data_IF_884637830596
#
_entry.id   IF_884637830596
#
_cell.length_a   1.000
_cell.length_b   1.000
_cell.length_c   1.000
_cell.angle_alpha   90.00
_cell.angle_beta   90.00
_cell.angle_gamma   90.00
#
_symmetry.space_group_name_H-M   'P 1'
#
loop_
_entity.id
_entity.type
_entity.pdbx_description
1 polymer ?
#
# COMPACT_ATOMS: atom_id res chain seq x y z
N UNK A 1 7.58 -16.71 -2.55
CA UNK A 1 7.56 -15.32 -1.45
C UNK A 1 6.00 -15.93 -0.53
N UNK A 2 6.18 -16.06 0.80
CA UNK A 2 5.52 -16.46 1.91
C UNK A 2 4.51 -15.42 2.35
N UNK A 3 3.56 -16.22 3.19
CA UNK A 3 2.52 -15.03 3.11
C UNK A 3 2.89 -13.76 4.36
N UNK A 4 3.35 -14.20 5.35
CA UNK A 4 4.36 -13.55 5.80
C UNK A 4 5.02 -12.72 5.24
N UNK A 5 5.73 -12.94 4.64
CA UNK A 5 6.48 -11.92 3.78
C UNK A 5 5.95 -10.78 3.06
N UNK A 6 4.86 -11.13 2.69
CA UNK A 6 3.99 -10.01 2.12
C UNK A 6 2.96 -8.73 3.22
N UNK A 7 2.61 -9.79 4.10
CA UNK A 7 2.07 -9.06 5.21
C UNK A 7 3.22 -8.02 6.05
N UNK A 8 4.67 -8.51 6.06
CA UNK A 8 5.51 -7.54 5.96
C UNK A 8 5.76 -6.21 5.45
N UNK A 9 5.92 -6.52 4.15
CA UNK A 9 5.91 -5.70 2.78
C UNK A 9 4.64 -4.74 2.80
N UNK A 10 3.39 -5.25 2.76
CA UNK A 10 2.37 -4.13 3.13
C UNK A 10 2.42 -3.35 4.38
N UNK A 11 2.81 -3.76 5.57
CA UNK A 11 2.95 -3.07 6.49
C UNK A 11 3.45 -1.87 6.64
N UNK A 12 4.69 -2.48 5.81
CA UNK A 12 6.53 -1.40 5.41
C UNK A 12 5.75 -0.26 4.79
N UNK A 13 4.73 -0.48 3.49
CA UNK A 13 4.99 0.20 2.63
C UNK A 13 3.21 1.28 3.11
N UNK A 14 2.24 0.47 3.84
CA UNK A 14 1.72 1.61 4.61
C UNK A 14 2.51 2.45 5.53
N UNK A 15 3.04 2.33 6.17
CA UNK A 15 4.30 3.12 7.16
C UNK A 15 4.75 4.11 6.48
N UNK A 16 5.65 3.72 5.39
CA UNK A 16 6.36 4.59 4.22
C UNK A 16 5.02 5.61 3.98
N UNK A 17 3.92 5.39 3.54
CA UNK A 17 2.93 6.21 3.01
C UNK A 17 2.22 6.98 4.19
N UNK A 18 2.08 6.57 5.49
CA UNK A 18 1.48 7.51 6.70
C UNK A 18 2.51 9.01 6.64
N UNK A 19 3.50 8.95 5.99
CA UNK A 19 4.40 10.18 6.19
C UNK A 19 3.98 11.07 5.28
N UNK A 20 3.24 10.59 4.22
CA UNK A 20 2.09 11.87 3.44
C UNK A 20 1.45 12.34 3.51
N UNK A 21 0.28 10.83 4.40
CA UNK A 21 -1.04 10.87 5.07
C UNK A 21 -0.80 12.30 6.24
N UNK A 22 0.37 11.96 6.90
CA UNK A 22 0.41 13.19 7.72
C UNK A 22 0.87 14.26 7.33
N UNK A 23 1.23 14.99 6.40
CA UNK A 23 2.28 16.14 5.82
C UNK A 23 1.15 16.19 5.19
N UNK A 24 0.11 15.57 4.48
CA UNK A 24 -1.03 16.51 3.59
C UNK A 24 -2.53 16.12 3.97
N UNK A 25 -2.38 15.39 5.29
CA UNK A 25 -3.75 15.87 5.65
C UNK A 25 -5.05 15.10 5.37
N UNK A 26 -4.72 13.89 4.31
CA UNK A 26 -5.46 13.03 3.55
C UNK A 26 -5.16 11.88 3.37
N UNK A 27 -6.00 10.33 3.82
CA UNK A 27 -6.03 9.34 3.66
C UNK A 27 -5.16 8.91 2.27
N UNK A 28 -4.62 7.65 1.96
CA UNK A 28 -3.70 7.34 0.98
C UNK A 28 -4.96 6.79 -0.01
N UNK A 29 -6.04 6.84 0.36
CA UNK A 29 -7.19 6.02 -0.98
C UNK A 29 -7.59 7.38 -1.32
N UNK A 30 -7.79 8.71 -0.57
CA UNK A 30 -8.27 9.87 -0.83
C UNK A 30 -7.30 10.49 -1.53
N UNK A 31 -6.14 10.52 -1.10
CA UNK A 31 -4.89 11.46 -2.29
C UNK A 31 -5.04 10.02 -3.50
N UNK A 32 -5.00 9.19 -3.75
CA UNK A 32 -5.25 8.37 -5.24
C UNK A 32 -6.32 8.92 -5.95
N UNK A 33 -7.35 9.19 -5.34
CA UNK A 33 -8.70 9.71 -5.76
C UNK A 33 -8.69 11.03 -6.06
N UNK A 34 -7.82 11.49 -5.48
CA UNK A 34 -7.06 13.51 -6.18
C UNK A 34 -6.22 13.24 -7.61
N UNK A 35 -5.50 12.25 -6.92
CA UNK A 35 -4.45 12.34 -8.62
C UNK A 35 -5.18 11.72 -9.49
N UNK A 36 -6.11 10.70 -9.32
CA UNK A 36 -7.02 10.18 -10.68
C UNK A 36 -7.40 10.90 -11.25
N UNK A 37 -8.26 11.91 -10.21
CA UNK A 37 -9.31 12.65 -11.55
C UNK A 37 -8.21 13.97 -11.77
N UNK A 38 -7.13 14.32 -11.59
CA UNK A 38 -6.11 15.41 -12.06
C UNK A 38 -6.49 16.16 -11.27
N UNK A 39 -6.94 15.95 -9.87
CA UNK A 39 -7.31 17.56 -9.04
C UNK A 39 -5.72 17.54 -8.46
N UNK A 40 -4.78 16.91 -8.54
CA UNK A 40 -3.60 17.57 -8.12
C UNK A 40 -2.63 18.16 -9.17
N UNK A 41 -3.11 18.42 -10.36
CA UNK A 41 -2.60 18.86 -11.33
C UNK A 41 -2.49 20.35 -10.78
N UNK A 42 -3.37 21.40 -10.00
CA UNK A 42 -3.18 22.44 -9.62
C UNK A 42 -2.31 23.10 -8.73
N UNK A 43 -1.28 22.02 -8.41
CA UNK A 43 0.06 22.00 -8.46
C UNK A 43 1.46 21.57 -8.86
N UNK A 44 1.11 21.79 -10.17
CA UNK A 44 2.04 21.86 -11.44
C UNK A 44 3.03 22.91 -11.76
N UNK A 45 4.04 23.25 -11.06
CA UNK A 45 4.66 24.55 -10.66
C UNK A 45 5.25 24.44 -9.67
N UNK A 46 5.04 24.13 -8.47
CA UNK A 46 5.36 24.24 -7.16
C UNK A 46 6.28 23.32 -6.34
N UNK A 47 7.48 24.13 -6.01
CA UNK A 47 8.12 23.69 -6.14
C UNK A 47 8.30 22.00 -4.58
N UNK A 48 8.50 21.07 -5.22
CA UNK A 48 8.55 20.00 -3.81
C UNK A 48 7.30 18.63 -3.64
N UNK A 49 6.47 19.40 -4.33
CA UNK A 49 5.23 19.10 -4.84
C UNK A 49 5.26 17.65 -5.94
N UNK A 50 5.20 17.73 -6.78
CA UNK A 50 5.94 17.10 -8.24
C UNK A 50 6.47 15.66 -7.57
N UNK A 51 7.80 15.86 -6.64
CA UNK A 51 8.41 14.44 -6.13
C UNK A 51 7.61 13.71 -5.04
N UNK A 52 6.83 14.35 -4.08
CA UNK A 52 6.22 14.06 -3.14
C UNK A 52 5.14 12.79 -3.51
N UNK A 53 4.44 13.66 -5.11
CA UNK A 53 3.09 13.10 -5.29
C UNK A 53 3.84 11.53 -6.30
N UNK A 54 4.92 11.65 -6.96
CA UNK A 54 6.02 10.40 -7.56
C UNK A 54 6.17 9.72 -6.52
N UNK A 55 6.53 9.78 -5.25
CA UNK A 55 7.21 8.99 -4.39
C UNK A 55 5.94 7.75 -3.88
N UNK A 56 5.04 8.72 -3.43
CA UNK A 56 3.82 8.03 -3.09
C UNK A 56 2.69 7.52 -3.83
N UNK A 57 2.60 8.09 -4.88
CA UNK A 57 2.38 7.05 -6.36
C UNK A 57 2.69 5.93 -6.39
N UNK A 58 4.34 5.54 -6.65
CA UNK A 58 4.56 4.83 -6.50
C UNK A 58 4.55 3.45 -5.54
N UNK A 59 4.59 4.10 -3.91
CA UNK A 59 4.49 3.60 -2.78
C UNK A 59 3.30 3.01 -2.60
N UNK A 60 2.18 3.47 -3.48
CA UNK A 60 0.63 3.02 -3.61
C UNK A 60 0.34 2.09 -4.59
N UNK A 61 0.83 2.52 -5.84
CA UNK A 61 1.08 1.23 -6.99
C UNK A 61 1.38 -0.17 -6.22
N UNK A 62 2.86 -0.17 -5.68
CA UNK A 62 3.33 -1.68 -5.02
C UNK A 62 2.26 -1.70 -3.76
N UNK A 63 1.61 -1.30 -2.73
CA UNK A 63 1.00 -1.71 -2.22
C UNK A 63 -0.42 -2.48 -2.40
N UNK A 64 -0.63 -1.99 -3.72
CA UNK A 64 -2.36 -2.55 -4.19
C UNK A 64 -1.46 -3.81 -4.93
N UNK A 65 -0.33 -3.77 -5.49
CA UNK A 65 0.50 -5.12 -6.11
C UNK A 65 0.35 -6.42 -4.89
N UNK A 66 0.78 -5.83 -3.75
CA UNK A 66 1.05 -6.43 -2.71
C UNK A 66 0.08 -7.20 -2.25
N UNK A 67 -1.02 -6.48 -1.80
CA UNK A 67 -2.72 -6.64 -1.42
C UNK A 67 -3.15 -7.68 -2.42
N UNK A 68 -3.13 -7.35 -3.67
CA UNK A 68 -3.49 -8.57 -4.63
C UNK A 68 -3.07 -9.51 -4.49
N UNK A 69 -1.66 -9.93 -4.36
CA UNK A 69 -0.81 -11.07 -4.22
C UNK A 69 -1.42 -11.65 -3.09
N UNK A 70 -1.77 -10.92 -1.90
CA UNK A 70 -2.19 -11.18 -0.50
C UNK A 70 -3.19 -12.35 -0.69
N UNK A 71 -4.15 -11.88 -1.38
CA UNK A 71 -5.38 -12.15 -1.24
C UNK A 71 -5.51 -13.43 -2.30
N UNK A 72 -4.84 -13.35 -3.67
CA UNK A 72 -4.50 -14.83 -4.42
C UNK A 72 -3.79 -15.94 -3.45
N UNK A 73 -3.09 -15.50 -3.04
CA UNK A 73 -2.52 -16.42 -1.94
C UNK A 73 -3.87 -17.34 -0.83
N UNK A 74 -4.33 -16.06 -0.32
CA UNK A 74 -5.00 -16.64 0.75
C UNK A 74 -6.79 -17.78 0.00
N UNK A 75 -7.05 -17.32 -1.43
CA UNK A 75 -7.74 -18.11 -1.93
C UNK A 75 -7.49 -19.46 -2.22
N UNK A 76 -5.70 -19.22 -1.93
CA UNK A 76 -5.31 -20.79 -2.99
C UNK A 76 -5.18 -21.78 -1.54
N UNK A 77 -5.43 -21.49 -0.15
CA UNK A 77 -5.60 -22.16 1.20
C UNK A 77 -6.39 -22.25 2.05
N UNK A 78 -7.40 -23.26 2.30
CA UNK A 78 -8.51 -22.62 3.30
C UNK A 78 -8.02 -22.21 4.52
N UNK A 79 -8.40 -21.24 5.38
CA UNK A 79 -7.95 -20.23 6.77
C UNK A 79 -7.55 -21.08 7.66
N UNK A 80 -8.54 -22.39 7.71
CA UNK A 80 -8.13 -23.32 8.92
C UNK A 80 -6.88 -24.13 9.29
N UNK A 81 -6.63 -24.61 7.70
CA UNK A 81 -5.26 -25.50 7.39
C UNK A 81 -4.20 -24.09 7.49
N UNK A 82 -4.14 -23.29 6.87
CA UNK A 82 -3.40 -21.69 7.39
C UNK A 82 -2.51 -21.69 8.82
N UNK A 83 -3.71 -21.35 9.09
CA UNK A 83 -3.84 -20.93 10.90
C UNK A 83 -3.09 -22.26 11.39
N UNK A 84 -3.73 -23.78 11.33
CA UNK A 84 -3.10 -24.85 12.08
C UNK A 84 -1.56 -25.16 11.47
N UNK A 85 -1.53 -24.47 10.33
CA UNK A 85 0.21 -25.08 10.16
C UNK A 85 0.82 -23.45 10.63
N UNK A 86 0.41 -22.68 10.95
CA UNK A 86 1.44 -21.59 11.53
C UNK A 86 1.53 -21.75 13.23
N UNK A 87 0.43 -22.10 13.30
CA UNK A 87 0.22 -22.98 14.78
C UNK A 87 0.41 -23.85 15.74
N UNK A 88 0.80 -24.67 14.96
CA UNK A 88 1.73 -26.05 14.90
C UNK A 88 3.06 -25.93 15.02
N UNK A 89 3.33 -25.14 14.31
CA UNK A 89 5.20 -24.84 14.01
C UNK A 89 5.68 -23.82 15.31
N UNK A 90 4.79 -23.64 16.03
CA UNK A 90 5.41 -22.57 16.96
C UNK A 90 5.72 -22.42 17.89
#
# INVERSE_FOLDING_TARGET
>A
MELKDLIREIHQLEWQMRAYEDKYGLLSRDFYEALQTGELAEFDGEEGYHLDFLEWAGLYQIWLDRQRAYQELLRKQPFAEHIHRVTMVA
#
